data_IF_839767888215
#
_entry.id   IF_839767888215
#
_cell.length_a   1.000
_cell.length_b   1.000
_cell.length_c   1.000
_cell.angle_alpha   90.00
_cell.angle_beta   90.00
_cell.angle_gamma   90.00
#
_symmetry.space_group_name_H-M   'P 1'
#
loop_
_entity.id
_entity.type
_entity.pdbx_description
1 polymer ?
#
# COMPACT_ATOMS: atom_id res chain seq x y z
N UNK A 1 5.55 15.51 32.10
CA UNK A 1 4.75 16.16 31.83
C UNK A 1 4.02 15.94 30.66
N UNK A 2 2.73 15.73 30.23
CA UNK A 2 1.72 14.80 28.80
C UNK A 2 1.84 16.56 28.11
N UNK A 3 2.24 16.46 27.29
CA UNK A 3 2.38 17.20 26.23
C UNK A 3 1.14 18.52 25.86
N UNK A 4 -0.10 17.83 26.58
CA UNK A 4 -1.12 18.41 26.40
C UNK A 4 -2.51 18.26 25.08
N UNK A 5 -1.51 17.29 24.46
CA UNK A 5 -2.28 17.37 23.13
C UNK A 5 -3.20 16.02 23.39
N UNK A 6 -4.62 16.60 22.93
CA UNK A 6 -5.67 16.30 23.08
C UNK A 6 -5.85 14.67 21.87
N UNK A 7 -5.50 14.05 21.89
CA UNK A 7 -5.85 12.18 20.67
C UNK A 7 -7.29 12.57 20.74
N UNK A 8 -7.82 13.88 19.59
CA UNK A 8 -8.88 13.80 19.28
C UNK A 8 -9.03 12.52 18.64
N UNK A 9 -8.55 11.36 18.13
CA UNK A 9 -8.65 10.61 17.39
C UNK A 9 -8.83 8.98 18.21
N UNK A 10 -8.76 9.17 19.42
CA UNK A 10 -8.81 7.63 20.34
C UNK A 10 -10.07 6.95 20.72
N UNK A 11 -11.67 7.87 20.31
CA UNK A 11 -13.15 7.45 20.52
C UNK A 11 -12.98 6.42 18.81
N UNK A 12 -11.98 7.44 17.96
CA UNK A 12 -12.57 6.88 16.82
C UNK A 12 -11.82 5.61 16.72
N UNK A 13 -10.82 5.10 17.12
CA UNK A 13 -9.87 4.31 17.35
C UNK A 13 -10.00 3.08 18.07
N UNK A 14 -11.10 3.32 19.30
CA UNK A 14 -11.64 2.49 19.67
C UNK A 14 -13.05 1.75 19.56
N UNK A 15 -13.83 2.64 18.99
CA UNK A 15 -15.10 2.03 18.18
C UNK A 15 -14.75 1.25 16.75
N UNK A 16 -13.60 1.50 16.11
CA UNK A 16 -12.27 0.77 14.97
C UNK A 16 -12.63 -0.60 15.30
N UNK A 17 -11.86 -0.81 16.82
CA UNK A 17 -11.62 -2.16 17.47
C UNK A 17 -12.31 -2.55 18.04
N UNK A 18 -13.71 -2.38 18.49
CA UNK A 18 -15.07 -3.10 18.42
C UNK A 18 -15.63 -3.34 17.38
N UNK A 19 -15.63 -2.46 16.20
CA UNK A 19 -16.57 -3.01 15.06
C UNK A 19 -15.49 -4.03 14.48
N UNK A 20 -14.03 -3.73 14.48
CA UNK A 20 -12.91 -4.60 13.89
C UNK A 20 -12.91 -6.69 14.69
N UNK A 21 -14.19 -6.80 15.90
CA UNK A 21 -14.19 -7.72 16.75
C UNK A 21 -15.55 -8.10 16.55
N UNK A 22 -16.34 -7.04 16.17
CA UNK A 22 -17.76 -7.16 16.43
C UNK A 22 -18.56 -7.95 14.63
N UNK A 23 -17.84 -7.44 13.70
CA UNK A 23 -17.89 -7.33 12.30
C UNK A 23 -17.92 -8.98 12.51
N UNK A 24 -18.79 -10.01 11.43
CA UNK A 24 -18.58 -11.35 10.97
C UNK A 24 -16.78 -11.21 10.27
N UNK A 25 -15.84 -12.39 10.04
CA UNK A 25 -14.30 -12.25 9.55
C UNK A 25 -14.47 -11.88 8.00
N UNK A 26 -15.30 -12.46 7.59
CA UNK A 26 -15.92 -13.04 6.24
C UNK A 26 -16.52 -10.89 5.69
N UNK A 27 -16.86 -10.53 6.57
CA UNK A 27 -17.42 -9.27 5.47
C UNK A 27 -16.28 -8.11 6.38
N UNK A 28 -15.44 -8.39 6.65
CA UNK A 28 -13.97 -7.67 7.12
C UNK A 28 -13.53 -6.55 5.63
N UNK A 29 -13.25 -5.49 5.70
CA UNK A 29 -12.96 -4.59 4.48
C UNK A 29 -11.66 -3.85 5.10
N UNK A 30 -11.03 -3.89 4.64
CA UNK A 30 -9.29 -3.58 5.36
C UNK A 30 -9.52 -2.13 3.95
N UNK A 31 -9.92 -1.82 3.57
CA UNK A 31 -9.55 -0.76 2.56
C UNK A 31 -10.58 0.43 2.32
N UNK A 32 -11.28 0.90 3.72
CA UNK A 32 -11.98 0.99 3.73
C UNK A 32 -11.22 2.33 4.24
N UNK A 33 -11.30 3.16 2.98
CA UNK A 33 -10.58 4.69 3.48
C UNK A 33 -10.53 6.01 4.34
N UNK A 34 -11.91 5.77 5.39
CA UNK A 34 -12.02 6.23 6.41
C UNK A 34 -10.93 5.98 7.54
N UNK A 35 -10.61 4.21 7.95
CA UNK A 35 -9.91 3.94 8.65
C UNK A 35 -8.30 4.36 8.49
N UNK A 36 -7.85 5.07 7.68
CA UNK A 36 -6.65 5.30 7.35
C UNK A 36 -6.26 6.72 7.37
N UNK A 37 -7.45 7.88 6.84
CA UNK A 37 -8.00 9.09 7.89
C UNK A 37 -7.71 8.81 8.89
N UNK A 38 -8.56 8.23 10.12
CA UNK A 38 -8.48 8.09 11.35
C UNK A 38 -7.73 7.70 12.14
N UNK A 39 -6.71 7.12 11.34
CA UNK A 39 -5.61 6.12 11.89
C UNK A 39 -6.05 4.77 12.57
N UNK A 40 -7.00 4.09 12.21
CA UNK A 40 -7.97 2.98 12.87
C UNK A 40 -8.34 1.78 12.16
N UNK A 41 -7.27 1.91 11.01
CA UNK A 41 -6.87 0.36 10.63
C UNK A 41 -6.33 -0.06 10.95
N UNK A 42 -5.72 -0.41 12.52
CA UNK A 42 -4.89 -1.51 12.83
C UNK A 42 -5.35 -2.35 13.48
N UNK A 43 -6.73 -2.80 14.36
CA UNK A 43 -7.49 -3.49 14.90
C UNK A 43 -8.10 -4.76 13.49
N UNK A 44 -8.46 -4.45 12.65
CA UNK A 44 -8.69 -4.96 11.71
C UNK A 44 -7.50 -5.72 10.76
N UNK A 45 -6.30 -5.31 10.99
CA UNK A 45 -5.24 -6.07 10.64
C UNK A 45 -4.16 -6.70 11.60
N UNK A 46 -5.11 -6.49 12.81
CA UNK A 46 -4.28 -7.39 13.64
C UNK A 46 -5.10 -8.97 14.06
N UNK A 47 -6.29 -8.30 13.69
CA UNK A 47 -7.61 -9.78 13.75
C UNK A 47 -7.09 -10.49 12.44
N UNK A 48 -7.20 -9.62 11.27
CA UNK A 48 -6.79 -10.79 10.33
C UNK A 48 -5.40 -11.42 10.10
N UNK A 49 -4.21 -10.51 10.79
CA UNK A 49 -3.02 -11.80 10.83
C UNK A 49 -3.42 -12.60 11.96
N UNK A 50 -4.17 -12.68 12.24
CA UNK A 50 -4.57 -13.88 14.02
C UNK A 50 -5.18 -15.00 13.08
N UNK A 51 -6.68 -14.27 12.59
CA UNK A 51 -7.96 -15.69 12.26
C UNK A 51 -7.76 -15.58 11.02
N UNK A 52 -7.64 -14.49 9.78
CA UNK A 52 -7.52 -15.14 8.41
C UNK A 52 -6.88 -14.46 7.52
N UNK A 53 -5.65 -14.51 7.76
CA UNK A 53 -4.39 -13.87 7.02
C UNK A 53 -4.22 -13.81 5.47
N UNK A 54 -4.81 -14.84 4.59
CA UNK A 54 -5.42 -14.34 3.47
C UNK A 54 -7.09 -14.23 3.23
N UNK A 55 -7.13 -13.65 3.29
CA UNK A 55 -8.74 -12.68 3.38
C UNK A 55 -9.21 -11.96 2.09
N UNK A 56 -10.19 -13.20 1.56
CA UNK A 56 -11.31 -12.36 0.98
C UNK A 56 -12.42 -11.63 1.18
N UNK A 57 -12.25 -10.21 0.33
CA UNK A 57 -12.79 -9.30 0.30
C UNK A 57 -13.68 -9.14 -0.58
N UNK A 58 -14.89 -9.71 -0.51
CA UNK A 58 -15.73 -10.04 -2.02
C UNK A 58 -16.64 -8.89 -2.36
N UNK A 59 -16.97 -7.77 -1.26
CA UNK A 59 -17.95 -6.66 -1.97
C UNK A 59 -16.86 -5.87 -1.33
N UNK A 60 -16.55 -4.40 -2.28
CA UNK A 60 -15.85 -3.04 -1.85
C UNK A 60 -15.92 -2.23 -2.90
N UNK A 61 -15.56 -0.63 -2.26
CA UNK A 61 -15.46 0.13 -3.21
C UNK A 61 -14.77 0.20 -4.14
N UNK A 62 -13.61 -1.06 -4.61
CA UNK A 62 -12.86 -1.65 -5.38
C UNK A 62 -12.98 -2.69 -6.22
N UNK A 63 -13.83 -3.57 -6.03
CA UNK A 63 -14.28 -4.60 -5.97
C UNK A 63 -13.99 -5.94 -4.73
N UNK A 64 -13.96 -6.53 -5.67
CA UNK A 64 -13.46 -7.85 -5.14
C UNK A 64 -12.09 -8.01 -5.27
N UNK A 65 -11.30 -8.45 -3.71
CA UNK A 65 -9.68 -8.87 -3.55
C UNK A 65 -9.09 -9.42 -2.55
N UNK A 66 -8.18 -9.84 -2.53
CA UNK A 66 -7.56 -10.55 -1.32
C UNK A 66 -6.87 -9.89 -0.71
N UNK A 67 -6.69 -9.56 0.52
CA UNK A 67 -5.78 -8.80 1.71
C UNK A 67 -4.73 -9.83 2.32
N UNK A 68 -3.53 -9.82 2.10
CA UNK A 68 -2.14 -10.49 2.27
C UNK A 68 -1.90 -10.35 3.56
N UNK A 69 -2.09 -10.37 4.65
CA UNK A 69 -1.56 -9.66 6.41
C UNK A 69 -0.17 -9.93 6.72
N UNK A 70 0.10 -10.93 6.32
CA UNK A 70 1.65 -11.31 7.10
C UNK A 70 3.08 -11.08 6.01
N UNK A 71 4.07 -10.94 6.73
CA UNK A 71 4.90 -10.56 6.01
C UNK A 71 6.12 -11.91 5.01
N UNK A 72 5.67 -13.26 5.30
CA UNK A 72 6.23 -13.89 5.00
C UNK A 72 4.80 -14.35 3.81
N UNK A 73 3.85 -14.15 3.86
CA UNK A 73 2.50 -14.10 2.78
C UNK A 73 2.92 -13.38 1.72
N UNK A 74 3.06 -11.75 2.25
CA UNK A 74 3.56 -10.36 1.32
C UNK A 74 4.48 -11.01 0.54
N UNK A 75 5.86 -11.74 1.31
CA UNK A 75 7.71 -11.73 0.50
C UNK A 75 6.83 -13.00 -0.55
N UNK A 76 6.14 -14.02 -0.21
CA UNK A 76 5.81 -15.15 -1.25
C UNK A 76 5.09 -14.48 -2.38
N UNK A 77 4.20 -13.64 -2.15
CA UNK A 77 3.74 -13.18 -3.21
C UNK A 77 4.37 -12.39 -4.35
N UNK A 78 5.09 -11.15 -3.35
CA UNK A 78 6.26 -10.09 -3.97
C UNK A 78 6.89 -10.89 -4.78
N UNK A 79 7.80 -12.24 -4.11
CA UNK A 79 8.98 -12.37 -5.07
C UNK A 79 8.24 -13.89 -6.89
N UNK A 80 6.87 -13.70 -6.16
CA UNK A 80 6.15 -14.91 -7.29
C UNK A 80 5.73 -14.24 -8.33
N UNK A 81 6.45 -13.09 -8.83
CA UNK A 81 5.67 -11.96 -10.09
C UNK A 81 5.43 -12.85 -11.35
N UNK A 82 5.80 -13.98 -11.78
CA UNK A 82 5.21 -14.68 -13.11
C UNK A 82 3.58 -15.87 -12.31
N UNK A 83 3.50 -15.73 -11.38
CA UNK A 83 2.49 -15.95 -11.12
C UNK A 83 0.91 -14.48 -10.50
N UNK A 84 2.11 -13.45 -9.67
CA UNK A 84 1.22 -12.50 -9.31
C UNK A 84 1.61 -11.88 -10.37
N UNK A 85 1.15 -11.08 -11.13
CA UNK A 85 1.65 -9.71 -12.49
C UNK A 85 1.46 -8.76 -11.53
N UNK A 86 2.25 -8.14 -12.04
CA UNK A 86 2.18 -6.09 -12.13
C UNK A 86 1.30 -5.53 -13.11
N UNK A 87 1.35 -6.68 -14.28
CA UNK A 87 0.94 -5.46 -16.07
C UNK A 87 -0.60 -5.32 -15.76
N UNK A 88 -1.56 -6.26 -14.75
CA UNK A 88 -2.51 -6.03 -14.79
C UNK A 88 -3.09 -5.03 -13.65
N UNK A 89 -2.03 -4.46 -12.76
CA UNK A 89 -2.14 -3.32 -11.91
C UNK A 89 -1.95 -3.48 -10.71
N UNK A 90 -1.60 -2.23 -10.16
CA UNK A 90 -0.62 -2.71 -9.00
C UNK A 90 -1.53 -1.30 -8.15
N UNK A 91 -2.42 -1.37 -8.15
CA UNK A 91 -3.42 -0.34 -7.02
C UNK A 91 -4.49 -1.27 -7.19
N UNK A 92 -5.32 -1.27 -5.81
CA UNK A 92 -6.86 -1.14 -5.92
C UNK A 92 -7.38 0.43 -6.32
N UNK A 93 -7.86 -0.02 -7.61
CA UNK A 93 -8.86 1.05 -8.48
C UNK A 93 -9.98 0.91 -8.10
N UNK A 94 -11.00 2.08 -7.72
CA UNK A 94 -12.25 2.29 -7.15
C UNK A 94 -13.39 2.07 -8.29
N UNK A 95 -13.95 0.94 -7.99
CA UNK A 95 -15.01 1.08 -9.28
C UNK A 95 -15.43 1.77 -10.35
N UNK A 96 -15.41 3.35 -9.54
CA UNK A 96 -15.83 4.30 -10.38
C UNK A 96 -15.07 4.81 -11.46
N UNK A 97 -13.71 4.17 -11.32
CA UNK A 97 -12.18 4.41 -12.03
C UNK A 97 -11.81 3.36 -12.63
N UNK A 98 -12.68 2.41 -12.87
CA UNK A 98 -12.42 1.08 -13.65
C UNK A 98 -12.76 1.49 -15.17
N UNK A 99 -13.99 2.28 -15.62
CA UNK A 99 -14.08 2.52 -16.93
C UNK A 99 -13.32 3.56 -17.53
N UNK A 100 -12.03 4.19 -17.09
CA UNK A 100 -11.40 5.21 -17.54
C UNK A 100 -9.62 4.42 -17.77
N UNK A 101 -9.62 3.25 -17.55
CA UNK A 101 -8.46 2.05 -17.87
C UNK A 101 -8.80 1.97 -19.25
N UNK A 102 -7.92 2.32 -20.30
CA UNK A 102 -7.68 1.82 -21.21
C UNK A 102 -7.50 0.45 -21.43
N UNK A 103 -8.12 -0.38 -21.38
CA UNK A 103 -7.30 -1.89 -21.86
C UNK A 103 -6.29 -2.40 -22.53
N UNK A 104 -5.76 -1.35 -23.22
CA UNK A 104 -4.85 -1.51 -24.55
C UNK A 104 -3.88 -0.46 -23.97
N UNK A 105 -4.02 0.31 -23.27
CA UNK A 105 -3.04 1.30 -22.73
C UNK A 105 -1.74 0.53 -21.53
N UNK A 106 -1.21 -0.50 -22.42
CA UNK A 106 0.29 -0.95 -21.60
C UNK A 106 0.83 0.38 -20.46
N UNK A 107 0.81 -0.42 -19.64
CA UNK A 107 1.45 1.21 -18.36
C UNK A 107 2.87 1.49 -18.55
N UNK A 108 3.06 2.90 -19.11
CA UNK A 108 3.90 3.45 -20.02
C UNK A 108 5.15 3.57 -18.62
N UNK A 109 4.79 3.11 -17.30
CA UNK A 109 6.08 3.03 -16.40
C UNK A 109 6.02 1.04 -15.96
N UNK A 110 7.39 0.72 -15.98
CA UNK A 110 7.92 -0.05 -15.52
C UNK A 110 7.62 -0.78 -14.69
N UNK A 111 6.56 0.07 -13.42
CA UNK A 111 6.30 -0.65 -12.11
C UNK A 111 5.12 -1.11 -12.01
N UNK A 112 4.51 -0.96 -13.67
CA UNK A 112 2.97 -1.84 -13.99
C UNK A 112 3.39 -2.61 -15.25
N UNK A 113 4.68 -3.26 -15.77
CA UNK A 113 5.07 -4.05 -16.05
C UNK A 113 5.39 -5.68 -15.59
N UNK A 114 5.56 -6.65 -16.36
CA UNK A 114 6.30 -7.89 -16.16
C UNK A 114 7.65 -7.94 -17.11
N UNK A 115 8.41 -8.56 -16.39
CA UNK A 115 9.63 -9.15 -17.88
C UNK A 115 9.24 -9.18 -18.76
N UNK A 116 9.79 -9.42 -19.89
CA UNK A 116 11.17 -8.48 -20.14
C UNK A 116 11.32 -7.39 -19.91
N UNK A 117 10.31 -6.40 -20.25
CA UNK A 117 10.38 -5.17 -20.75
C UNK A 117 10.34 -4.53 -19.15
N UNK A 118 9.45 -5.03 -18.25
CA UNK A 118 10.25 -4.17 -17.13
C UNK A 118 11.35 -3.79 -16.79
N UNK A 119 12.54 -5.08 -16.87
CA UNK A 119 13.73 -5.38 -16.64
C UNK A 119 14.78 -3.97 -17.40
N UNK A 120 14.28 -3.88 -18.95
CA UNK A 120 15.22 -3.22 -19.36
C UNK A 120 15.03 -1.64 -18.88
N UNK A 121 13.48 -0.98 -19.02
CA UNK A 121 13.74 -0.24 -18.54
C UNK A 121 13.71 0.32 -17.13
N UNK A 122 13.56 -0.73 -15.86
CA UNK A 122 14.27 -0.35 -14.54
C UNK A 122 15.83 -0.40 -14.48
N UNK A 123 16.66 -1.56 -15.73
CA UNK A 123 18.08 -1.10 -16.07
C UNK A 123 18.75 0.34 -16.42
N UNK A 124 17.88 0.94 -17.09
CA UNK A 124 18.10 2.22 -17.71
C UNK A 124 17.99 3.24 -16.63
N UNK A 125 17.23 3.11 -15.86
CA UNK A 125 17.30 4.47 -14.58
C UNK A 125 18.25 3.93 -13.11
N UNK A 126 18.86 2.67 -13.19
CA UNK A 126 19.19 2.07 -12.18
C UNK A 126 20.33 2.86 -11.79
N UNK A 127 21.41 3.57 -12.54
CA UNK A 127 22.56 4.20 -12.25
C UNK A 127 22.05 5.21 -11.69
N UNK A 128 20.91 6.03 -11.73
CA UNK A 128 20.89 7.75 -10.94
C UNK A 128 20.55 7.14 -9.59
N UNK A 129 20.65 5.94 -8.65
CA UNK A 129 20.47 5.38 -7.39
C UNK A 129 21.29 4.92 -7.39
N UNK A 130 22.77 4.77 -7.72
CA UNK A 130 24.38 4.30 -7.57
C UNK A 130 24.72 4.71 -6.01
N UNK A 131 25.32 4.46 -5.49
CA UNK A 131 26.81 4.70 -4.20
C UNK A 131 26.96 6.34 -4.67
N UNK A 132 27.48 6.21 -5.70
CA UNK A 132 28.69 7.26 -6.62
C UNK A 132 27.44 8.18 -6.97
N UNK A 133 26.21 8.33 -7.28
CA UNK A 133 25.47 9.11 -7.59
C UNK A 133 24.56 9.82 -6.46
N UNK A 134 24.52 9.34 -5.08
CA UNK A 134 23.67 9.80 -4.17
C UNK A 134 24.82 10.17 -3.59
N UNK A 135 25.98 10.20 -3.80
CA UNK A 135 27.26 10.29 -3.17
C UNK A 135 27.26 11.99 -3.36
N UNK A 136 27.21 12.61 -4.62
CA UNK A 136 26.71 13.66 -5.39
C UNK A 136 25.62 14.52 -4.60
N UNK A 137 24.34 14.12 -4.45
CA UNK A 137 23.20 14.48 -4.43
C UNK A 137 23.16 14.99 -2.71
N UNK A 138 23.77 13.61 -1.81
CA UNK A 138 23.93 14.01 -0.47
C UNK A 138 24.26 15.73 0.06
N UNK A 139 25.14 16.20 -0.41
CA UNK A 139 25.53 17.87 0.12
C UNK A 139 23.99 18.14 -0.87
N UNK A 140 23.67 18.43 -1.57
CA UNK A 140 22.70 19.17 -1.90
C UNK A 140 21.23 19.03 -1.17
N UNK A 141 21.01 17.75 -0.87
CA UNK A 141 19.96 17.47 -0.05
C UNK A 141 20.09 17.95 1.48
N UNK A 142 21.61 17.64 1.87
CA UNK A 142 21.29 18.65 2.85
C UNK A 142 21.04 20.15 3.24
N UNK A 143 22.27 20.09 2.31
CA UNK A 143 21.82 22.16 2.22
C UNK A 143 20.36 22.76 2.14
N UNK A 144 19.50 22.13 1.39
CA UNK A 144 17.88 22.05 1.28
C UNK A 144 17.44 21.85 2.01
N UNK A 145 17.55 20.47 2.88
CA UNK A 145 16.88 20.26 4.12
C UNK A 145 17.30 21.70 5.64
N UNK A 146 18.46 21.93 5.37
CA UNK A 146 18.65 23.01 6.71
C UNK A 146 17.99 24.26 6.03
N UNK A 147 17.78 24.42 4.84
CA UNK A 147 17.06 25.94 4.66
C UNK A 147 15.97 25.83 5.16
N UNK A 148 15.44 24.51 5.12
CA UNK A 148 13.62 24.47 5.66
C UNK A 148 13.62 24.41 7.09
N UNK A 149 14.82 24.15 7.65
CA UNK A 149 14.63 24.03 8.90
C UNK A 149 14.84 24.87 9.88
N UNK A 150 16.01 25.46 9.67
CA UNK A 150 16.77 26.90 9.92
C UNK A 150 16.02 27.88 9.97
#
# INVERSE_FOLDING_TARGET
MADGAVDILNDKRAAARKSAYETPIEELNPARASLFRDDAMWPMFERLRKEDPVHYTADSNYGAYWSITKYNDILAVDSNHQVFSSAKGITLTPKAAQGFRDPNNTATNFIAMDPPRHDVQRKTVSPAVSPHALSIMAPVIRERAGLILD
#
